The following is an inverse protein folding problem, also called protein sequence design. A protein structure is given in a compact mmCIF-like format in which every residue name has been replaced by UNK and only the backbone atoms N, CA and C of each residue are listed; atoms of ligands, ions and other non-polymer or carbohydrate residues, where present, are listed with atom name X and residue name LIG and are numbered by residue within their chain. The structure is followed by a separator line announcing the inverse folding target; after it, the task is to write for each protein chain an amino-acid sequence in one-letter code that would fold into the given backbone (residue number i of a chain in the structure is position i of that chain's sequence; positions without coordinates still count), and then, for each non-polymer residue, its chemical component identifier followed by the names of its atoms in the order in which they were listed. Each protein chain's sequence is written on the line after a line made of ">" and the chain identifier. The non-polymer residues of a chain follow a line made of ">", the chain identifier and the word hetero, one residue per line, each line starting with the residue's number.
data_IF_722752760500
#
_entry.id   IF_722752760500
#
_cell.length_a   1.000
_cell.length_b   1.000
_cell.length_c   1.000
_cell.angle_alpha   90.00
_cell.angle_beta   90.00
_cell.angle_gamma   90.00
#
_symmetry.space_group_name_H-M   'P 1'
#
loop_
_entity.id
_entity.type
_entity.pdbx_description
1 polymer ?
#
# COMPACT_ATOMS: atom_id res chain seq x y z
N UNK A 1 35.26 -45.06 -26.35
CA UNK A 1 34.22 -44.40 -26.93
C UNK A 1 32.77 -44.24 -26.56
N UNK A 2 32.74 -42.93 -25.99
CA UNK A 2 31.43 -42.07 -25.01
C UNK A 2 31.56 -40.49 -24.80
N UNK A 3 31.32 -40.09 -26.03
CA UNK A 3 30.79 -38.54 -25.56
C UNK A 3 29.15 -38.55 -25.48
N UNK A 4 29.28 -38.34 -23.96
CA UNK A 4 27.45 -38.22 -24.03
C UNK A 4 27.50 -36.67 -24.55
N UNK A 5 27.03 -36.09 -25.33
CA UNK A 5 25.93 -35.26 -26.05
C UNK A 5 25.30 -34.16 -24.99
N UNK A 6 26.07 -33.34 -24.41
CA UNK A 6 25.37 -32.22 -23.60
C UNK A 6 24.64 -31.69 -24.69
N UNK A 7 23.11 -32.12 -24.34
CA UNK A 7 22.51 -31.03 -25.09
C UNK A 7 22.39 -29.47 -24.71
N UNK A 8 22.74 -28.93 -25.74
CA UNK A 8 23.01 -27.31 -25.32
C UNK A 8 21.63 -27.16 -24.81
N UNK A 9 21.18 -26.92 -23.83
CA UNK A 9 19.52 -26.49 -23.48
C UNK A 9 19.86 -25.11 -24.40
N UNK A 10 18.93 -24.35 -25.45
CA UNK A 10 19.19 -23.29 -25.96
C UNK A 10 19.17 -21.93 -24.82
N UNK A 11 20.19 -20.86 -24.88
CA UNK A 11 20.29 -20.23 -24.23
C UNK A 11 18.88 -19.02 -23.97
N UNK A 12 18.16 -19.05 -25.20
CA UNK A 12 16.94 -18.29 -25.45
C UNK A 12 15.72 -18.96 -24.86
N UNK A 13 16.14 -20.21 -24.42
CA UNK A 13 14.86 -20.62 -23.99
C UNK A 13 14.74 -20.45 -22.21
N UNK A 14 15.98 -19.87 -21.67
CA UNK A 14 16.37 -19.44 -20.39
C UNK A 14 16.40 -17.84 -20.28
N UNK A 15 16.35 -17.52 -21.00
CA UNK A 15 15.84 -15.80 -21.44
C UNK A 15 14.56 -15.49 -21.86
N UNK A 16 13.68 -16.21 -22.38
CA UNK A 16 12.17 -16.35 -22.59
C UNK A 16 11.53 -16.87 -21.37
N UNK A 17 12.07 -17.76 -20.81
CA UNK A 17 11.15 -18.09 -19.62
C UNK A 17 11.40 -16.78 -18.29
N UNK A 18 12.91 -16.43 -17.87
CA UNK A 18 13.25 -15.26 -17.37
C UNK A 18 12.21 -13.84 -17.73
N UNK A 19 11.78 -13.08 -18.96
CA UNK A 19 10.97 -12.70 -19.18
C UNK A 19 9.45 -12.58 -19.29
N UNK A 20 8.97 -13.68 -18.93
CA UNK A 20 7.67 -14.42 -19.56
C UNK A 20 7.70 -14.02 -17.38
N UNK A 21 8.43 -14.53 -16.84
CA UNK A 21 8.55 -14.62 -15.05
C UNK A 21 8.52 -12.77 -14.63
N UNK A 22 9.15 -12.41 -14.91
CA UNK A 22 9.80 -10.87 -14.75
C UNK A 22 7.99 -10.09 -15.33
N UNK A 23 7.44 -10.28 -16.03
CA UNK A 23 5.96 -10.00 -16.40
C UNK A 23 5.18 -10.13 -15.83
N UNK A 24 4.80 -11.89 -15.38
CA UNK A 24 3.67 -12.06 -14.49
C UNK A 24 4.11 -11.30 -13.17
N UNK A 25 5.20 -11.08 -12.74
CA UNK A 25 5.62 -10.57 -11.34
C UNK A 25 5.41 -8.72 -11.65
N UNK A 26 5.62 -8.48 -12.58
CA UNK A 26 5.05 -6.56 -13.01
C UNK A 26 3.36 -6.52 -12.73
N UNK A 27 2.56 -7.39 -13.53
CA UNK A 27 0.94 -7.79 -13.36
C UNK A 27 1.09 -7.77 -11.87
N UNK A 28 1.46 -8.76 -11.11
CA UNK A 28 0.99 -9.48 -9.91
C UNK A 28 1.38 -7.45 -9.10
N UNK A 29 2.25 -7.12 -9.58
CA UNK A 29 2.28 -5.44 -8.90
C UNK A 29 1.45 -4.50 -8.83
N UNK A 30 1.70 -4.60 -10.41
CA UNK A 30 0.34 -3.03 -10.87
C UNK A 30 -0.94 -3.89 -10.43
N UNK A 31 -1.73 -4.86 -10.67
CA UNK A 31 -3.12 -5.30 -9.63
C UNK A 31 -3.13 -4.90 -8.44
N UNK A 32 -1.58 -4.65 -7.43
CA UNK A 32 -2.21 -4.86 -6.23
C UNK A 32 -1.77 -3.34 -6.11
N UNK A 33 -1.00 -2.44 -6.81
CA UNK A 33 -1.45 -0.68 -6.76
C UNK A 33 -2.78 -0.50 -7.61
N UNK A 34 -3.41 -1.11 -8.31
CA UNK A 34 -4.81 -0.87 -8.68
C UNK A 34 -5.72 -0.93 -8.21
N UNK A 35 -5.99 -2.54 -7.02
CA UNK A 35 -6.77 -2.44 -6.20
C UNK A 35 -6.38 -1.50 -4.72
N UNK A 36 -5.25 -1.14 -4.64
CA UNK A 36 -4.77 0.46 -3.40
C UNK A 36 -5.44 1.28 -4.08
N UNK A 37 -5.58 1.88 -5.26
CA UNK A 37 -5.93 2.84 -5.98
C UNK A 37 -7.11 2.91 -5.81
N UNK A 38 -8.16 2.28 -6.04
CA UNK A 38 -9.59 1.34 -5.92
C UNK A 38 -9.96 1.92 -4.33
N UNK A 39 -9.09 0.91 -3.52
CA UNK A 39 -9.86 1.60 -1.99
C UNK A 39 -9.16 2.57 -1.41
N UNK A 40 -8.34 3.25 -1.94
CA UNK A 40 -7.56 5.22 -1.57
C UNK A 40 -8.97 6.09 -1.78
N UNK A 41 -9.48 5.62 -3.41
CA UNK A 41 -10.30 6.37 -4.05
C UNK A 41 -11.94 6.54 -3.04
N UNK A 42 -12.33 5.15 -2.69
CA UNK A 42 -13.03 5.25 -1.56
C UNK A 42 -13.16 5.47 -0.36
N UNK A 43 -12.26 5.50 0.23
CA UNK A 43 -12.01 5.75 1.53
C UNK A 43 -12.27 7.33 1.43
N UNK A 44 -11.58 7.86 0.68
CA UNK A 44 -11.36 9.86 0.33
C UNK A 44 -13.12 10.37 -0.08
N UNK A 45 -14.04 8.99 -0.42
CA UNK A 45 -15.56 9.40 -1.03
C UNK A 45 -15.56 9.19 0.37
N UNK A 46 -15.64 8.10 0.73
CA UNK A 46 -16.37 7.97 2.58
C UNK A 46 -16.36 9.24 3.47
N UNK A 47 -14.96 9.57 3.20
CA UNK A 47 -14.79 10.36 4.60
C UNK A 47 -15.18 11.26 3.98
N UNK A 48 -15.01 12.11 3.02
CA UNK A 48 -15.24 13.02 2.29
C UNK A 48 -16.91 13.78 2.62
N UNK A 49 -18.16 12.43 2.18
CA UNK A 49 -19.41 12.51 1.99
C UNK A 49 -19.56 13.33 3.30
N UNK A 50 -19.94 12.58 4.39
CA UNK A 50 -20.71 13.34 5.37
C UNK A 50 -20.36 14.77 5.50
N UNK A 51 -18.89 15.34 5.06
CA UNK A 51 -18.65 16.98 5.64
C UNK A 51 -19.43 17.54 4.58
N UNK A 52 -19.80 16.83 3.12
CA UNK A 52 -20.36 17.66 1.97
C UNK A 52 -21.66 17.46 2.48
N UNK A 53 -22.29 16.80 2.30
CA UNK A 53 -23.58 16.59 3.20
C UNK A 53 -23.79 17.62 3.99
N UNK A 54 -23.08 18.00 5.08
CA UNK A 54 -23.61 18.75 6.44
C UNK A 54 -23.12 20.24 5.60
N UNK A 55 -22.30 20.35 5.03
CA UNK A 55 -21.72 21.66 4.30
C UNK A 55 -22.73 22.20 3.21
N UNK A 56 -23.92 21.27 2.71
CA UNK A 56 -24.92 21.69 2.00
C UNK A 56 -26.07 22.18 2.86
N UNK A 57 -26.36 21.37 3.83
CA UNK A 57 -27.17 21.39 4.59
C UNK A 57 -27.63 22.85 5.16
N UNK A 58 -26.00 22.97 5.35
CA UNK A 58 -25.79 24.52 6.09
C UNK A 58 -25.73 25.40 4.97
N UNK A 59 -25.92 25.36 3.82
CA UNK A 59 -25.73 26.36 2.70
C UNK A 59 -27.11 26.43 2.73
N UNK A 60 -28.33 25.40 2.55
CA UNK A 60 -29.60 25.93 2.48
C UNK A 60 -30.11 26.45 3.65
N UNK A 61 -29.45 26.66 4.91
CA UNK A 61 -30.05 27.30 5.92
C UNK A 61 -31.16 26.53 6.61
N UNK A 62 -30.75 25.11 6.61
CA UNK A 62 -32.11 24.29 7.03
C UNK A 62 -31.49 24.36 8.53
N UNK A 63 -33.05 24.67 9.12
CA UNK A 63 -33.30 25.80 10.70
C UNK A 63 -32.09 24.23 11.43
N UNK A 64 -31.97 23.01 11.62
CA UNK A 64 -31.83 22.29 13.01
C UNK A 64 -30.15 21.84 12.34
N UNK A 65 -29.39 22.55 11.33
CA UNK A 65 -27.77 22.37 11.02
C UNK A 65 -27.29 23.69 11.42
N UNK A 66 -27.95 24.64 11.09
CA UNK A 66 -27.47 25.99 11.36
C UNK A 66 -26.38 26.75 12.83
N UNK A 67 -27.06 25.62 13.77
CA UNK A 67 -26.22 26.10 15.33
C UNK A 67 -25.35 24.76 15.44
N UNK A 68 -25.38 23.87 14.54
CA UNK A 68 -24.07 22.81 15.05
C UNK A 68 -23.07 22.74 14.37
N UNK A 69 -22.49 23.71 14.50
CA UNK A 69 -20.78 23.85 14.21
C UNK A 69 -20.14 23.21 14.83
N UNK A 70 -20.02 22.11 15.50
CA UNK A 70 -19.26 21.03 16.13
C UNK A 70 -19.26 19.99 15.38
N UNK A 71 -20.73 19.71 14.61
CA UNK A 71 -20.77 18.60 14.02
C UNK A 71 -20.37 18.93 12.67
N UNK A 72 -19.74 20.33 11.96
CA UNK A 72 -19.34 20.47 10.93
C UNK A 72 -17.93 20.59 10.85
N UNK A 73 -16.90 20.74 12.26
CA UNK A 73 -15.87 20.72 12.46
C UNK A 73 -15.57 18.95 12.43
N UNK A 74 -16.58 18.22 13.34
CA UNK A 74 -15.76 16.68 13.52
C UNK A 74 -15.98 16.23 11.77
N UNK A 75 -16.85 16.24 10.96
CA UNK A 75 -17.13 16.06 10.02
C UNK A 75 -16.04 16.80 9.07
N UNK A 76 -15.59 17.62 9.08
CA UNK A 76 -13.84 18.42 8.55
C UNK A 76 -13.03 17.64 9.12
N UNK A 77 -12.79 17.17 10.30
CA UNK A 77 -11.91 16.26 10.90
C UNK A 77 -11.85 15.10 10.09
N UNK A 78 -12.91 14.28 10.29
CA UNK A 78 -12.77 13.18 9.48
C UNK A 78 -12.56 13.22 8.49
N UNK A 79 -12.95 14.45 7.37
CA UNK A 79 -12.43 14.69 6.01
C UNK A 79 -10.83 14.74 5.65
N UNK A 80 -10.16 15.20 6.60
CA UNK A 80 -8.85 16.12 7.00
C UNK A 80 -8.19 14.23 7.38
N UNK A 81 -8.59 13.11 8.14
CA UNK A 81 -8.32 12.46 8.61
C UNK A 81 -7.64 11.41 7.19
N UNK A 82 -8.39 11.19 5.88
CA UNK A 82 -8.34 10.44 4.93
C UNK A 82 -6.91 10.59 4.02
N UNK A 83 -6.22 11.85 4.56
CA UNK A 83 -4.86 12.22 3.73
C UNK A 83 -3.91 11.04 4.20
N UNK A 84 -4.18 10.89 6.11
CA UNK A 84 -3.40 10.39 6.95
C UNK A 84 -3.02 8.74 6.50
N UNK A 85 -3.81 8.48 5.47
CA UNK A 85 -4.44 6.87 5.13
C UNK A 85 -3.72 6.70 4.22
N UNK A 86 -3.83 8.11 2.99
CA UNK A 86 -2.93 7.63 1.92
C UNK A 86 -1.57 7.12 1.77
N UNK A 87 -0.37 7.74 2.73
CA UNK A 87 0.99 7.24 2.43
C UNK A 87 0.84 5.66 3.82
N UNK A 88 -0.01 5.90 4.79
CA UNK A 88 0.05 3.49 4.99
C UNK A 88 -0.44 2.68 4.26
N UNK A 89 -1.38 3.30 3.14
CA UNK A 89 -1.80 2.09 2.32
C UNK A 89 -0.83 2.37 1.06
N UNK A 90 -0.40 3.29 0.83
CA UNK A 90 1.00 2.95 -0.30
C UNK A 90 1.77 1.86 0.44
N UNK A 91 2.25 2.42 1.46
CA UNK A 91 3.81 1.59 2.16
C UNK A 91 3.37 0.09 2.44
N UNK A 92 1.47 -0.33 2.95
CA UNK A 92 1.40 -1.76 3.16
C UNK A 92 1.41 -2.35 1.72
N UNK A 93 0.96 -1.49 0.74
CA UNK A 93 1.24 -2.27 -1.02
C UNK A 93 2.30 -2.54 -1.32
N UNK A 94 3.38 -1.65 -1.39
CA UNK A 94 4.17 -1.36 -2.29
C UNK A 94 5.70 -2.49 -1.55
N UNK A 95 5.92 -1.57 0.21
CA UNK A 95 6.54 -2.39 0.45
C UNK A 95 6.33 -3.13 1.98
N UNK A 96 5.31 -3.89 2.11
CA UNK A 96 4.75 -4.55 3.81
C UNK A 96 5.79 -4.74 4.21
N UNK A 97 7.28 -5.37 4.00
CA UNK A 97 8.18 -5.57 4.94
C UNK A 97 9.01 -4.41 6.11
N UNK A 98 8.75 -3.14 4.88
CA UNK A 98 8.95 -1.12 5.45
C UNK A 98 7.93 -1.58 6.67
N UNK A 99 6.44 -1.16 5.81
CA UNK A 99 5.43 -1.27 6.59
C UNK A 99 5.13 -2.15 8.21
N UNK A 100 5.74 -3.18 8.40
CA UNK A 100 5.94 -3.77 9.02
C UNK A 100 6.54 -3.77 10.00
N UNK A 101 8.37 -2.96 9.46
CA UNK A 101 9.29 -2.55 10.35
C UNK A 101 8.86 -1.29 11.07
N UNK A 102 7.26 -0.36 10.34
CA UNK A 102 7.31 0.68 11.14
C UNK A 102 6.28 0.59 12.20
N UNK A 103 5.51 -0.64 12.64
CA UNK A 103 4.87 -0.95 13.68
C UNK A 103 5.36 -1.94 14.57
N UNK A 104 6.61 -2.71 14.17
CA UNK A 104 7.48 -2.99 14.77
C UNK A 104 8.82 -2.38 15.40
N UNK A 105 8.11 -1.27 16.32
CA UNK A 105 8.95 -0.88 17.46
C UNK A 105 9.77 -1.63 18.48
N UNK A 106 10.80 -1.99 18.06
CA UNK A 106 11.41 -3.00 18.58
C UNK A 106 12.45 -4.30 18.47
N UNK A 107 11.92 -4.52 16.99
CA UNK A 107 13.72 -5.30 16.35
C UNK A 107 14.18 -4.48 15.03
N UNK A 108 15.16 -3.71 15.54
CA UNK A 108 16.19 -3.22 14.33
C UNK A 108 16.30 -4.00 13.22
N UNK A 109 15.93 -3.60 12.35
CA UNK A 109 15.73 -4.00 10.89
C UNK A 109 17.25 -3.80 9.77
N UNK A 110 17.81 -2.97 10.52
CA UNK A 110 19.48 -2.87 9.91
C UNK A 110 20.01 -4.06 9.62
N UNK A 111 21.15 -4.35 8.44
CA UNK A 111 21.73 -5.68 8.03
C UNK A 111 22.39 -5.66 8.81
N UNK A 112 23.15 -4.76 9.69
CA UNK A 112 24.14 -4.96 10.72
C UNK A 112 23.65 -6.28 11.72
N UNK A 113 22.58 -5.34 12.21
CA UNK A 113 22.38 -6.16 13.16
C UNK A 113 21.34 -7.40 13.48
N UNK A 114 21.05 -7.98 11.91
CA UNK A 114 21.02 -9.22 11.20
C UNK A 114 22.14 -10.12 11.40
N UNK A 115 23.07 -9.86 11.25
CA UNK A 115 24.50 -10.39 10.81
C UNK A 115 25.24 -10.47 12.39
N UNK A 116 24.69 -9.81 13.25
CA UNK A 116 26.07 -9.92 14.76
C UNK A 116 24.94 -10.86 15.36
N UNK A 117 23.61 -11.55 15.36
CA UNK A 117 22.63 -12.38 15.62
C UNK A 117 22.69 -14.05 15.25
N UNK A 118 23.57 -13.67 13.93
CA UNK A 118 24.27 -15.24 13.23
C UNK A 118 25.07 -15.62 14.06
N UNK A 119 26.23 -14.56 14.40
CA UNK A 119 27.05 -14.92 14.89
C UNK A 119 27.46 -15.29 16.83
N UNK A 120 26.55 -14.99 17.14
CA UNK A 120 25.85 -14.96 18.56
C UNK A 120 25.71 -16.69 18.73
N UNK A 121 25.08 -16.89 17.47
CA UNK A 121 24.43 -18.67 17.68
C UNK A 121 25.32 -19.53 17.37
N UNK A 122 26.52 -18.84 17.75
CA UNK A 122 27.48 -20.11 17.29
C UNK A 122 28.97 -20.05 18.46
#
# INVERSE_FOLDING_TARGET
>A
MNRTSRLAVPQTANTLGTDYLMRLNRLKADRRFALATIFLVSEYLLSWTPYAIVALLYLFDVKYISPQTVLMTICAFTAKTSMILNPFFYIATIKPNVFKSMFCCGKCSCSYCRMKREMTDL
#
